data_IF_320504924009
#
_entry.id   IF_320504924009
#
_cell.length_a   1.000
_cell.length_b   1.000
_cell.length_c   1.000
_cell.angle_alpha   90.00
_cell.angle_beta   90.00
_cell.angle_gamma   90.00
#
_symmetry.space_group_name_H-M   'P 1'
#
loop_
_entity.id
_entity.type
_entity.pdbx_description
1 polymer ?
#
# COMPACT_ATOMS: atom_id res chain seq x y z
N UNK A 1 6.79 11.61 18.97
CA UNK A 1 7.79 10.38 18.32
C UNK A 1 7.21 9.00 18.66
N UNK A 2 7.16 8.40 19.75
CA UNK A 2 6.53 6.79 19.80
C UNK A 2 5.06 6.68 18.95
N UNK A 3 4.07 7.47 19.08
CA UNK A 3 2.44 7.26 18.53
C UNK A 3 2.95 6.94 16.77
N UNK A 4 3.81 7.92 16.37
CA UNK A 4 4.04 7.85 15.08
C UNK A 4 4.30 6.46 14.28
N UNK A 5 6.02 6.05 15.40
CA UNK A 5 6.46 4.97 14.44
C UNK A 5 5.58 3.58 14.40
N UNK A 6 4.67 3.54 16.19
CA UNK A 6 3.69 2.93 16.17
C UNK A 6 2.69 2.53 14.68
N UNK A 7 2.29 3.79 14.47
CA UNK A 7 1.45 4.14 13.26
C UNK A 7 2.06 3.66 12.07
N UNK A 8 3.21 3.82 12.07
CA UNK A 8 3.74 3.30 10.63
C UNK A 8 4.14 1.64 10.51
N UNK A 9 4.47 1.44 11.60
CA UNK A 9 4.52 -0.26 11.96
C UNK A 9 3.12 -1.11 11.40
N UNK A 10 2.22 -0.76 12.22
CA UNK A 10 0.75 -1.11 12.01
C UNK A 10 0.47 -1.13 11.15
N UNK A 11 0.46 0.28 9.98
CA UNK A 11 -0.11 0.47 9.19
C UNK A 11 0.60 -0.58 7.91
N UNK A 12 2.35 -0.53 7.98
CA UNK A 12 3.13 -1.72 7.27
C UNK A 12 2.61 -2.94 7.47
N UNK A 13 2.40 -3.31 8.78
CA UNK A 13 1.91 -5.18 8.30
C UNK A 13 0.21 -4.64 8.10
N UNK A 14 -0.38 -3.71 8.53
CA UNK A 14 -1.64 -3.67 8.18
C UNK A 14 -2.21 -3.76 6.33
N UNK A 15 -1.17 -3.04 5.66
CA UNK A 15 -0.90 -3.43 4.61
C UNK A 15 -0.83 -4.85 3.90
N UNK A 16 -0.08 -5.53 4.25
CA UNK A 16 -0.43 -6.97 3.91
C UNK A 16 -1.71 -7.58 4.17
N UNK A 17 -2.52 -7.30 4.97
CA UNK A 17 -3.72 -8.00 5.12
C UNK A 17 -5.11 -7.36 4.79
N UNK A 18 -4.43 -5.72 4.55
CA UNK A 18 -5.34 -5.30 3.82
C UNK A 18 -5.73 -5.26 2.34
N UNK A 19 -5.09 -6.31 1.61
CA UNK A 19 -5.41 -7.06 0.44
C UNK A 19 -6.35 -7.59 0.32
N UNK A 20 -6.43 -8.75 1.29
CA UNK A 20 -7.74 -9.66 1.87
C UNK A 20 -9.15 -9.43 1.74
N UNK A 21 -9.47 -7.63 2.28
CA UNK A 21 -10.25 -7.58 2.93
C UNK A 21 -10.79 -6.80 2.20
N UNK A 22 -10.92 -7.00 0.38
CA UNK A 22 -11.70 -6.75 -0.74
C UNK A 22 -11.74 -7.62 -1.84
N UNK A 23 -11.94 -8.72 -1.82
CA UNK A 23 -12.37 -9.51 -3.19
C UNK A 23 -10.72 -10.16 -3.40
N UNK A 24 -9.90 -9.95 -2.76
CA UNK A 24 -8.58 -10.09 -3.52
C UNK A 24 -8.22 -11.63 -2.62
N UNK A 25 -8.73 -12.07 -2.50
CA UNK A 25 -8.57 -13.70 -1.67
C UNK A 25 -8.17 -14.76 -2.63
N UNK A 26 -8.28 -14.88 -3.64
CA UNK A 26 -7.55 -15.79 -4.65
C UNK A 26 -5.92 -15.20 -4.53
N UNK A 27 -5.50 -14.03 -5.19
CA UNK A 27 -4.39 -13.71 -5.30
C UNK A 27 -3.83 -13.87 -3.84
N UNK A 28 -4.28 -13.94 -2.33
CA UNK A 28 -3.69 -13.77 -1.15
C UNK A 28 -3.80 -15.14 -1.41
N UNK A 29 -4.81 -16.49 -1.98
CA UNK A 29 -4.45 -17.45 -1.05
C UNK A 29 -3.07 -18.00 -2.15
N UNK A 30 -2.96 -17.65 -3.44
CA UNK A 30 -1.96 -18.02 -4.14
C UNK A 30 -0.76 -17.66 -3.46
N UNK A 31 -0.05 -16.54 -3.03
CA UNK A 31 0.92 -16.23 -2.12
C UNK A 31 0.90 -16.95 -1.35
N UNK A 32 -0.22 -16.95 -0.40
CA UNK A 32 -0.30 -17.88 0.91
C UNK A 32 1.05 -19.34 0.91
N UNK A 33 0.31 -20.00 -0.12
CA UNK A 33 0.48 -21.20 -1.06
C UNK A 33 1.66 -21.14 -1.64
N UNK A 34 2.11 -20.00 -2.01
CA UNK A 34 3.67 -19.92 -2.18
C UNK A 34 4.62 -19.61 -1.53
N UNK A 35 4.06 -19.13 -0.20
CA UNK A 35 4.79 -19.19 1.14
C UNK A 35 5.27 -20.56 1.74
N UNK A 36 4.20 -21.64 1.28
CA UNK A 36 5.05 -23.10 1.76
C UNK A 36 5.85 -23.03 1.00
N UNK A 37 6.08 -23.12 0.10
CA UNK A 37 7.04 -23.67 -0.92
C UNK A 37 8.72 -22.80 -1.11
N UNK A 38 8.15 -21.02 -0.86
CA UNK A 38 9.22 -20.22 -1.18
C UNK A 38 8.53 -18.97 -0.15
N UNK A 39 9.05 -18.84 0.93
CA UNK A 39 8.54 -17.75 1.70
C UNK A 39 9.19 -16.27 1.15
N UNK A 40 9.97 -16.21 0.49
CA UNK A 40 10.74 -14.75 0.34
C UNK A 40 9.97 -14.47 -1.26
N UNK A 41 9.35 -15.74 -1.98
CA UNK A 41 8.88 -15.74 -3.41
C UNK A 41 7.35 -14.91 -2.96
N UNK A 42 6.78 -15.51 -1.71
CA UNK A 42 5.29 -15.34 -1.40
C UNK A 42 5.25 -13.76 -0.81
N UNK A 43 6.46 -13.28 0.13
CA UNK A 43 6.07 -11.91 0.60
C UNK A 43 6.25 -11.15 -0.65
N UNK A 44 7.17 -11.43 -1.31
CA UNK A 44 7.25 -10.77 -2.89
C UNK A 44 5.95 -10.59 -3.48
N UNK A 45 5.41 -11.46 -3.70
CA UNK A 45 3.61 -11.57 -3.77
C UNK A 45 2.57 -10.60 -3.51
N UNK A 46 2.65 -10.93 -1.48
CA UNK A 46 1.89 -9.85 -0.87
C UNK A 46 2.38 -8.53 -1.57
N UNK A 47 3.24 -8.34 -1.22
CA UNK A 47 3.95 -6.72 -1.38
C UNK A 47 3.46 -5.73 -2.42
N UNK A 48 3.99 -6.92 -4.02
CA UNK A 48 3.67 -6.57 -5.37
C UNK A 48 1.84 -6.33 -5.05
N UNK A 49 1.42 -7.00 -4.84
CA UNK A 49 -0.17 -6.97 -4.71
C UNK A 49 -0.75 -5.48 -4.19
N UNK A 50 0.55 -4.84 -3.65
CA UNK A 50 0.05 -3.55 -2.98
C UNK A 50 -0.26 -2.80 -3.61
N UNK A 51 0.81 -3.04 -4.88
CA UNK A 51 1.39 -2.07 -5.92
C UNK A 51 0.43 -2.19 -7.33
N UNK A 52 -0.14 -3.47 -7.49
CA UNK A 52 -1.36 -3.95 -8.51
C UNK A 52 -2.44 -2.70 -8.88
N UNK A 53 -2.89 -1.88 -8.70
CA UNK A 53 -3.88 -0.61 -8.72
C UNK A 53 -3.34 0.70 -9.52
N UNK A 54 -3.42 -0.33 -10.82
CA UNK A 54 -3.05 1.32 -12.31
C UNK A 54 -3.61 2.30 -11.87
N UNK A 55 -3.48 3.08 -10.97
CA UNK A 55 -4.39 4.81 -10.98
C UNK A 55 -4.28 4.99 -12.49
N UNK A 56 -3.33 4.56 -13.63
CA UNK A 56 -2.77 5.63 -14.23
C UNK A 56 -4.09 5.23 -15.55
N UNK A 57 -4.03 3.56 -15.49
CA UNK A 57 -5.01 3.16 -17.07
C UNK A 57 -6.41 3.81 -16.53
N UNK A 58 -6.41 3.52 -14.81
CA UNK A 58 -7.80 4.45 -14.50
C UNK A 58 -7.96 5.96 -15.34
N UNK A 59 -7.10 6.20 -15.01
CA UNK A 59 -7.57 8.07 -15.94
C UNK A 59 -7.22 8.05 -17.04
N UNK A 60 -6.53 7.26 -17.98
CA UNK A 60 -6.26 7.16 -19.62
C UNK A 60 -7.66 6.57 -20.38
N UNK A 61 -8.15 5.58 -19.68
CA UNK A 61 -8.97 4.77 -20.07
C UNK A 61 -10.02 4.39 -19.35
N UNK A 62 -10.87 5.35 -18.61
CA UNK A 62 -11.46 5.12 -17.46
C UNK A 62 -13.50 4.47 -17.92
N UNK A 63 -13.01 3.49 -17.18
CA UNK A 63 -14.36 2.62 -17.35
C UNK A 63 -15.10 2.11 -15.75
N UNK A 64 -16.15 2.36 -15.73
CA UNK A 64 -17.00 1.63 -14.23
C UNK A 64 -16.49 0.49 -13.95
N UNK A 65 -16.00 -0.85 -15.56
CA UNK A 65 -15.39 -2.21 -15.17
C UNK A 65 -14.43 -1.93 -14.42
N UNK A 66 -13.50 -1.24 -14.54
CA UNK A 66 -11.91 -0.86 -14.45
C UNK A 66 -12.06 -0.34 -12.67
N UNK A 67 -12.79 0.77 -12.54
CA UNK A 67 -13.07 1.67 -11.42
C UNK A 67 -13.93 0.17 -10.21
N UNK A 68 -14.88 -0.60 -10.40
CA UNK A 68 -14.59 -2.13 -9.84
C UNK A 68 -14.12 -2.47 -9.30
N UNK A 69 -13.43 -3.09 -10.37
CA UNK A 69 -11.56 -4.46 -10.52
C UNK A 69 -10.76 -3.32 -9.36
N UNK A 70 -10.64 -2.45 -9.38
CA UNK A 70 -9.70 -1.27 -8.76
C UNK A 70 -10.15 -0.96 -7.50
N UNK A 71 -11.07 -0.10 -7.21
CA UNK A 71 -10.91 0.32 -5.84
C UNK A 71 -11.26 -0.25 -4.69
N UNK A 72 -11.31 -1.65 -4.63
CA UNK A 72 -10.64 -2.68 -3.32
C UNK A 72 -9.09 -2.23 -3.03
N UNK A 73 -8.13 -2.09 -3.77
CA UNK A 73 -6.99 -1.71 -3.73
C UNK A 73 -7.05 -0.36 -3.57
N UNK A 74 -7.57 1.00 -4.09
CA UNK A 74 -7.49 1.93 -3.35
C UNK A 74 -8.19 2.06 -1.71
N UNK A 75 -9.27 1.76 -2.04
CA UNK A 75 -9.89 1.48 -0.10
C UNK A 75 -8.93 0.81 0.29
N UNK A 76 -8.04 -0.41 0.41
CA UNK A 76 -6.80 -1.02 1.02
C UNK A 76 -6.43 0.18 1.35
N UNK A 77 -5.52 0.62 0.66
CA UNK A 77 -4.44 1.88 0.70
C UNK A 77 -5.33 3.11 1.77
N UNK A 78 -6.59 3.38 1.49
CA UNK A 78 -7.19 4.69 1.94
C UNK A 78 -7.22 4.09 3.26
N UNK A 79 -8.26 2.77 3.89
CA UNK A 79 -7.69 2.06 5.30
C UNK A 79 -6.55 1.98 5.92
N UNK A 80 -5.60 1.36 5.17
CA UNK A 80 -4.25 1.27 6.05
C UNK A 80 -3.85 2.22 6.28
N UNK A 81 -3.76 3.73 5.49
CA UNK A 81 -3.55 5.09 5.98
C UNK A 81 -4.23 5.90 7.01
N UNK A 82 -5.64 5.75 6.87
CA UNK A 82 -6.34 5.88 8.36
C UNK A 82 -5.94 5.43 9.31
N UNK A 83 -5.91 4.11 9.31
CA UNK A 83 -5.42 3.18 10.67
C UNK A 83 -4.38 3.97 11.23
N UNK A 84 -2.92 4.13 10.19
CA UNK A 84 -1.34 4.77 10.55
C UNK A 84 -2.03 6.19 11.28
N UNK A 85 -2.82 6.86 10.30
CA UNK A 85 -2.81 8.39 10.78
C UNK A 85 -3.41 8.38 12.03
N UNK A 86 -4.39 7.69 12.43
CA UNK A 86 -4.83 7.65 13.44
C UNK A 86 -4.34 7.50 14.91
N UNK A 87 -3.79 6.73 14.44
CA UNK A 87 -2.49 5.99 15.53
C UNK A 87 -1.89 7.43 15.33
N UNK A 88 -1.00 7.64 14.97
CA UNK A 88 0.22 8.95 14.86
C UNK A 88 -0.34 10.00 15.08
N UNK A 89 -1.91 10.47 15.12
CA UNK A 89 -2.60 12.01 15.59
C UNK A 89 -2.36 12.86 14.93
N UNK A 90 -2.80 14.11 14.33
CA UNK A 90 -2.83 14.99 13.77
C UNK A 90 -2.24 15.28 12.28
N UNK A 91 -3.18 15.68 11.95
CA UNK A 91 -3.01 15.99 10.12
C UNK A 91 -1.30 15.91 9.90
N UNK A 92 -0.63 17.03 10.09
CA UNK A 92 0.57 16.83 9.59
C UNK A 92 1.23 15.27 10.01
N UNK A 93 1.28 14.79 10.87
CA UNK A 93 1.97 13.59 11.27
C UNK A 93 1.26 12.38 10.41
N UNK A 94 -0.21 12.49 10.31
CA UNK A 94 -0.77 11.44 9.72
C UNK A 94 -0.42 11.09 8.35
N UNK A 95 -0.06 12.36 7.53
CA UNK A 95 0.08 12.77 6.19
C UNK A 95 1.78 12.01 6.22
N UNK A 96 2.63 12.43 7.36
CA UNK A 96 3.76 12.04 7.53
C UNK A 96 4.03 10.15 7.40
N UNK A 97 3.10 9.87 8.33
CA UNK A 97 2.52 8.19 8.29
C UNK A 97 2.29 7.38 7.14
N UNK A 98 1.21 8.36 6.62
CA UNK A 98 0.48 7.98 5.53
C UNK A 98 2.00 7.63 4.36
N UNK A 99 2.54 8.58 3.88
CA UNK A 99 3.65 8.75 2.92
C UNK A 99 4.82 7.74 3.78
N UNK A 100 4.92 7.37 4.73
CA UNK A 100 6.29 6.59 5.45
C UNK A 100 5.79 5.14 5.22
N UNK A 101 4.50 4.96 5.38
CA UNK A 101 4.09 3.16 5.06
C UNK A 101 3.88 3.11 3.81
N UNK A 102 3.81 4.30 2.87
CA UNK A 102 4.08 3.39 1.09
C UNK A 102 5.39 3.09 0.72
N UNK A 103 5.97 4.30 1.24
CA UNK A 103 7.90 4.38 1.20
C UNK A 103 8.26 2.92 1.61
N UNK A 104 7.99 2.01 3.03
CA UNK A 104 8.19 1.62 3.50
C UNK A 104 7.96 0.25 3.00
N UNK A 105 6.81 -0.23 2.56
CA UNK A 105 6.32 -1.34 1.47
C UNK A 105 6.94 -1.39 0.49
N UNK A 106 6.89 0.07 -0.41
CA UNK A 106 8.28 0.07 -1.71
C UNK A 106 9.19 -0.94 -1.85
N UNK A 107 9.82 0.06 -0.24
CA UNK A 107 11.18 -0.53 -0.42
C UNK A 107 11.44 -2.15 0.08
N UNK A 108 10.53 -2.40 0.85
CA UNK A 108 10.58 -3.73 1.35
C UNK A 108 9.96 -4.72 0.22
N UNK A 109 9.41 -4.55 -0.87
CA UNK A 109 8.98 -5.07 -2.30
C UNK A 109 10.12 -5.11 -2.72
N UNK A 110 10.61 -4.51 -3.02
CA UNK A 110 11.97 -3.94 -3.92
C UNK A 110 12.92 -4.92 -3.11
N UNK A 111 13.22 -4.71 -1.96
CA UNK A 111 14.22 -5.64 -1.05
C UNK A 111 13.97 -7.00 -1.21
N UNK A 112 12.72 -7.61 -1.64
CA UNK A 112 12.42 -8.86 -0.95
C UNK A 112 12.44 -9.30 -2.81
N UNK A 113 12.11 -8.34 -4.04
CA UNK A 113 12.14 -9.20 -5.20
C UNK A 113 14.04 -9.38 -5.39
N UNK A 114 15.19 -8.64 -4.98
CA UNK A 114 16.24 -8.71 -5.04
C UNK A 114 16.28 -10.27 -4.55
N UNK A 115 15.49 -10.52 -3.42
CA UNK A 115 16.53 -11.74 -2.68
C UNK A 115 15.91 -12.90 -3.20
N UNK A 116 14.42 -12.94 -4.11
CA UNK A 116 13.76 -13.60 -5.01
C UNK A 116 14.54 -13.64 -6.24
N UNK A 117 15.99 -13.03 -6.69
CA UNK A 117 15.94 -12.84 -7.70
C UNK A 117 14.94 -12.70 -9.17
N UNK A 118 14.41 -11.67 -8.88
CA UNK A 118 13.25 -11.22 -9.33
C UNK A 118 13.73 -10.30 -10.53
N UNK A 119 13.81 -10.01 -11.69
CA UNK A 119 14.30 -9.37 -12.66
C UNK A 119 13.01 -7.56 -12.56
N UNK A 120 14.10 -6.79 -11.50
CA UNK A 120 13.35 -5.45 -11.34
C UNK A 120 13.21 -4.51 -12.53
N UNK A 121 14.47 -4.74 -13.40
CA UNK A 121 14.53 -3.90 -14.37
C UNK A 121 13.04 -3.79 -15.78
N UNK A 122 12.55 -5.36 -15.61
CA UNK A 122 11.50 -5.77 -16.46
C UNK A 122 10.16 -4.81 -15.54
N UNK A 123 10.15 -4.72 -14.59
CA UNK A 123 8.78 -4.09 -14.35
C UNK A 123 9.23 -2.52 -14.33
N UNK A 124 10.37 -1.71 -14.48
CA UNK A 124 10.52 -0.25 -15.41
C UNK A 124 10.84 -0.02 -16.74
N UNK A 125 10.56 -0.95 -17.63
CA UNK A 125 10.33 -0.93 -18.97
C UNK A 125 9.09 -1.19 -19.61
N UNK A 126 8.80 -0.71 -21.00
CA UNK A 126 8.33 -1.26 -21.70
C UNK A 126 6.48 -0.86 -21.13
N UNK A 127 5.58 -1.50 -21.70
CA UNK A 127 4.32 -1.52 -21.08
C UNK A 127 4.01 -1.55 -19.14
N UNK A 128 4.77 -2.37 -18.80
CA UNK A 128 5.13 -2.93 -17.15
C UNK A 128 5.08 -1.73 -16.48
N UNK A 129 5.80 -0.80 -17.30
CA UNK A 129 6.55 0.72 -16.36
C UNK A 129 5.44 1.60 -16.21
N UNK A 130 4.09 1.53 -17.11
CA UNK A 130 2.79 2.13 -16.78
C UNK A 130 2.31 2.06 -16.32
N UNK A 131 2.27 0.68 -15.52
CA UNK A 131 1.36 -0.17 -14.59
C UNK A 131 1.74 -0.31 -13.51
N UNK A 132 3.15 -0.44 -13.47
CA UNK A 132 4.34 -0.05 -11.89
C UNK A 132 3.72 1.13 -11.33
N UNK A 133 4.37 2.63 -12.09
CA UNK A 133 3.92 4.13 -11.87
C UNK A 133 2.26 4.08 -11.52
N UNK A 134 1.15 3.48 -12.17
CA UNK A 134 0.14 3.47 -11.69
C UNK A 134 -0.26 2.75 -10.59
N UNK A 135 0.59 1.96 -10.18
CA UNK A 135 0.44 1.28 -8.84
C UNK A 135 0.68 2.27 -7.73
N UNK A 136 1.71 3.07 -8.10
CA UNK A 136 2.78 3.53 -6.74
C UNK A 136 2.13 4.50 -6.63
N UNK A 137 1.40 5.11 -7.67
CA UNK A 137 0.44 6.77 -7.61
C UNK A 137 -0.95 6.05 -6.68
N UNK A 138 -1.55 5.39 -7.08
CA UNK A 138 -2.67 4.70 -6.90
C UNK A 138 -2.23 4.50 -4.90
N UNK A 139 -0.92 3.90 -4.55
CA UNK A 139 -0.49 3.59 -3.24
C UNK A 139 -0.17 5.45 -2.42
N UNK A 140 0.11 6.29 -2.91
CA UNK A 140 0.55 7.48 -2.60
C UNK A 140 -1.01 8.44 -2.64
N UNK A 141 -2.19 8.26 -3.64
CA UNK A 141 -2.94 8.82 -3.16
C UNK A 141 -3.56 8.39 -1.64
N UNK A 142 -4.09 6.75 -2.12
CA UNK A 142 -4.93 6.33 -1.29
C UNK A 142 -3.83 6.17 0.86
N UNK A 143 -2.85 6.24 0.31
CA UNK A 143 -2.28 6.39 1.63
C UNK A 143 -2.26 8.08 2.83
N UNK A 144 -1.84 8.96 1.11
CA UNK A 144 -2.21 10.32 1.48
C UNK A 144 -3.47 10.45 2.26
N UNK A 145 -4.46 10.62 1.24
CA UNK A 145 -5.90 10.55 1.78
C UNK A 145 -6.35 10.06 3.06
N UNK A 146 -5.89 8.25 3.01
CA UNK A 146 -6.28 7.62 4.69
C UNK A 146 -5.51 8.73 5.41
N UNK A 147 -4.23 8.73 5.44
CA UNK A 147 -3.17 9.24 6.68
C UNK A 147 -3.87 11.15 6.47
N UNK A 148 -4.30 11.58 6.32
CA UNK A 148 -5.13 12.95 6.24
C UNK A 148 -6.12 12.61 7.62
N UNK A 149 -6.88 11.65 6.95
CA UNK A 149 -8.45 12.11 7.27
C UNK A 149 -8.08 11.26 8.99
N UNK A 150 -7.21 10.39 8.66
CA UNK A 150 -7.49 9.54 10.33
C UNK A 150 -6.70 10.33 10.88
N UNK A 151 -5.35 11.62 10.59
CA UNK A 151 -5.00 12.27 11.69
C UNK A 151 -5.43 13.36 11.95
N UNK A 152 -6.65 13.87 10.96
CA UNK A 152 -7.45 15.14 11.42
C UNK A 152 -8.58 14.45 12.54
N UNK A 153 -9.37 13.19 12.24
CA UNK A 153 -10.25 12.98 12.84
C UNK A 153 -9.57 12.69 14.50
N UNK A 154 -8.54 12.12 14.43
CA UNK A 154 -7.63 12.05 15.80
C UNK A 154 -7.44 13.28 16.70
N UNK A 155 -7.57 13.75 15.86
CA UNK A 155 -7.58 15.38 16.73
C UNK A 155 -6.32 16.25 16.90
N UNK A 156 -5.70 17.35 17.33
CA UNK A 156 -4.63 18.21 17.08
C UNK A 156 -3.60 16.84 17.94
N UNK A 157 -2.51 17.26 17.92
CA UNK A 157 -1.26 16.41 18.70
C UNK A 157 -1.38 17.35 19.99
N UNK A 158 -0.99 16.33 21.11
CA UNK A 158 -0.84 16.76 22.66
C UNK A 158 0.78 17.32 22.08
N UNK A 159 0.78 18.31 21.58
CA UNK A 159 1.90 19.65 21.63
C UNK A 159 1.97 20.56 22.97
N UNK A 160 1.13 20.46 23.23
CA UNK A 160 1.09 21.36 24.57
C UNK A 160 0.71 21.32 25.53
N UNK A 161 1.02 19.78 26.04
CA UNK A 161 0.86 19.11 26.94
C UNK A 161 2.52 18.38 27.54
#
# INVERSE_FOLDING_TARGET
MARLVIGIIIGTVLSLVSISMFYLWIPLLTAIDMMQSDPILGLVLLLMLNFSFDALDLFMGFSMEKLLLYSPLLAAWIITGYVSGTIAKGAKRGLIAGILVVVINLLLWILFSVFAAIDLMSLFQGPALMTTLGGIIGAVIGGVVGGLVGGAVAGPYEEFY
#
